data_IF_727128836645
#
_entry.id   IF_727128836645
#
_cell.length_a   1.000
_cell.length_b   1.000
_cell.length_c   1.000
_cell.angle_alpha   90.00
_cell.angle_beta   90.00
_cell.angle_gamma   90.00
#
_symmetry.space_group_name_H-M   'P 1'
#
loop_
_entity.id
_entity.type
_entity.pdbx_description
1 polymer ?
#
# COMPACT_ATOMS: atom_id res chain seq x y z
N UNK A 1 3.73 -21.25 -18.18
CA UNK A 1 3.55 -20.71 -17.25
C UNK A 1 4.47 -21.84 -15.81
N UNK A 2 5.48 -21.89 -15.07
CA UNK A 2 5.51 -22.63 -14.41
C UNK A 2 4.32 -23.16 -13.64
N UNK A 3 3.92 -24.38 -13.09
CA UNK A 3 2.87 -24.92 -12.28
C UNK A 3 2.38 -23.92 -11.00
N UNK A 4 3.84 -23.11 -10.51
CA UNK A 4 4.07 -22.24 -9.29
C UNK A 4 3.40 -20.54 -9.41
N UNK A 5 3.47 -20.43 -10.63
CA UNK A 5 3.20 -18.57 -10.83
C UNK A 5 1.41 -18.68 -10.98
N UNK A 6 0.36 -18.73 -10.21
CA UNK A 6 -0.75 -18.42 -10.29
C UNK A 6 -1.15 -17.19 -10.25
N UNK A 7 -2.31 -16.61 -11.15
CA UNK A 7 -2.84 -15.12 -11.25
C UNK A 7 -4.21 -16.20 -11.79
N UNK A 8 -5.34 -15.50 -11.12
CA UNK A 8 -6.61 -16.20 -11.28
C UNK A 8 -7.73 -15.19 -11.19
N UNK A 9 -9.08 -15.72 -11.30
CA UNK A 9 -10.36 -14.76 -11.32
C UNK A 9 -11.77 -15.73 -10.32
N UNK A 10 -12.29 -15.15 -9.91
CA UNK A 10 -13.27 -15.82 -9.08
C UNK A 10 -14.39 -14.74 -9.28
N UNK A 11 -15.54 -15.42 -10.01
CA UNK A 11 -17.11 -14.84 -9.77
C UNK A 11 -17.76 -14.69 -8.58
N UNK A 12 -18.59 -13.75 -7.72
CA UNK A 12 -19.41 -14.28 -6.73
C UNK A 12 -20.70 -13.72 -7.74
N UNK A 13 -21.47 -14.50 -8.07
CA UNK A 13 -22.26 -14.62 -8.95
C UNK A 13 -22.74 -13.31 -9.33
N UNK A 14 -23.33 -12.23 -9.63
CA UNK A 14 -23.80 -10.96 -9.92
C UNK A 14 -22.73 -10.16 -9.05
N UNK A 15 -22.43 -10.21 -8.40
CA UNK A 15 -21.82 -9.19 -7.49
C UNK A 15 -21.03 -8.43 -7.56
N UNK A 16 -19.64 -9.26 -7.68
CA UNK A 16 -17.88 -9.27 -7.32
C UNK A 16 -17.75 -10.44 -8.32
N UNK A 17 -16.45 -9.39 -8.97
CA UNK A 17 -15.13 -10.13 -9.41
C UNK A 17 -14.20 -10.21 -8.66
N UNK A 18 -13.27 -11.08 -7.96
CA UNK A 18 -12.27 -10.95 -7.80
C UNK A 18 -11.12 -11.64 -8.17
N UNK A 19 -10.01 -10.57 -8.40
CA UNK A 19 -9.28 -10.83 -9.51
C UNK A 19 -7.40 -11.17 -8.51
N UNK A 20 -6.43 -12.13 -8.41
CA UNK A 20 -5.17 -12.67 -7.74
C UNK A 20 -4.24 -12.77 -8.36
N UNK A 21 -3.58 -11.66 -8.28
CA UNK A 21 -2.54 -11.82 -9.10
C UNK A 21 -0.98 -12.38 -8.30
N UNK A 22 -0.11 -12.12 -9.66
CA UNK A 22 1.08 -12.83 -8.91
C UNK A 22 2.30 -11.57 -9.33
N UNK A 23 3.18 -10.99 -8.28
CA UNK A 23 3.81 -10.08 -8.54
C UNK A 23 5.34 -10.64 -7.91
N UNK A 24 5.73 -11.64 -7.99
CA UNK A 24 7.06 -12.46 -6.87
C UNK A 24 7.58 -12.91 -8.10
N UNK A 25 7.10 -13.90 -8.97
CA UNK A 25 7.73 -14.86 -9.30
C UNK A 25 8.02 -15.05 -11.54
N UNK A 26 6.77 -13.93 -11.87
CA UNK A 26 6.75 -13.99 -13.55
C UNK A 26 7.50 -12.90 -14.17
N UNK A 27 7.66 -11.59 -13.64
CA UNK A 27 8.13 -9.98 -13.92
C UNK A 27 8.33 -9.48 -13.40
N UNK A 28 8.55 -9.91 -12.45
CA UNK A 28 9.24 -8.60 -11.35
C UNK A 28 10.44 -8.22 -11.55
N UNK A 29 11.03 -7.04 -11.67
CA UNK A 29 12.67 -6.46 -11.75
C UNK A 29 13.06 -6.79 -10.58
N UNK A 30 14.43 -6.94 -10.34
CA UNK A 30 15.15 -6.74 -8.85
C UNK A 30 15.20 -5.78 -8.27
N UNK A 31 14.46 -5.95 -7.08
CA UNK A 31 14.18 -4.40 -5.95
C UNK A 31 15.65 -3.61 -5.88
N UNK A 32 14.97 -2.69 -5.99
CA UNK A 32 16.38 -1.29 -5.37
C UNK A 32 16.28 -1.34 -4.22
N UNK A 33 17.59 -0.99 -3.77
CA UNK A 33 17.95 -0.43 -2.29
C UNK A 33 18.60 0.80 -2.02
N UNK A 34 18.25 1.36 -1.23
CA UNK A 34 19.29 2.61 -1.48
C UNK A 34 20.48 2.20 -0.67
N UNK A 35 21.17 1.77 0.16
CA UNK A 35 22.43 1.17 -0.19
C UNK A 35 22.99 0.84 -1.48
N UNK A 36 22.64 -0.04 -2.57
CA UNK A 36 23.35 -0.12 -3.64
C UNK A 36 23.01 0.66 -4.90
N UNK A 37 21.76 1.32 -5.08
CA UNK A 37 21.34 1.95 -5.57
C UNK A 37 21.49 3.45 -5.89
N UNK A 38 21.53 4.26 -4.61
CA UNK A 38 21.66 5.33 -4.74
C UNK A 38 23.00 5.83 -4.52
N UNK A 39 23.86 6.48 -5.13
CA UNK A 39 25.38 6.66 -5.03
C UNK A 39 26.15 7.44 -4.45
N UNK A 40 27.05 7.62 -3.50
CA UNK A 40 27.42 8.80 -3.10
C UNK A 40 28.64 9.45 -4.10
N UNK A 41 27.99 11.11 -3.87
CA UNK A 41 28.63 12.06 -4.63
C UNK A 41 29.55 12.84 -3.33
N UNK A 42 30.20 14.09 -3.97
CA UNK A 42 31.12 14.69 -2.79
C UNK A 42 29.80 15.66 -2.14
N UNK A 43 28.75 15.94 -2.87
CA UNK A 43 27.70 16.84 -2.43
C UNK A 43 26.78 15.60 -1.60
N UNK A 44 27.20 14.62 -1.04
CA UNK A 44 25.89 13.67 -0.46
C UNK A 44 25.26 12.88 -1.51
N UNK A 45 24.35 11.88 -1.23
CA UNK A 45 23.76 11.02 -1.86
C UNK A 45 23.22 11.48 -3.31
N UNK A 46 23.09 10.50 -4.02
CA UNK A 46 22.51 11.14 -5.43
C UNK A 46 20.92 10.86 -5.74
N UNK A 47 20.51 11.42 -5.21
CA UNK A 47 18.66 11.47 -5.30
C UNK A 47 18.40 11.11 -6.93
N UNK A 48 18.78 12.71 -7.44
CA UNK A 48 18.09 12.11 -9.09
C UNK A 48 18.46 10.93 -10.16
N UNK A 49 20.07 10.32 -9.61
CA UNK A 49 19.95 8.84 -9.84
C UNK A 49 19.52 7.94 -9.83
N UNK A 50 19.13 7.73 -8.69
CA UNK A 50 18.43 7.07 -7.86
C UNK A 50 16.90 7.12 -8.72
N UNK A 51 16.12 8.19 -8.57
CA UNK A 51 15.07 8.58 -9.11
C UNK A 51 15.23 8.20 -10.77
N UNK A 52 15.93 8.18 -11.48
CA UNK A 52 15.64 8.11 -12.41
C UNK A 52 15.79 6.89 -12.93
N UNK A 53 16.73 5.44 -12.06
CA UNK A 53 16.60 4.33 -12.04
C UNK A 53 15.07 3.57 -11.12
N UNK A 54 15.06 4.33 -10.58
CA UNK A 54 13.24 3.86 -9.74
C UNK A 54 12.28 4.16 -10.89
N UNK A 55 12.25 5.44 -12.06
CA UNK A 55 11.35 5.85 -12.87
C UNK A 55 11.82 5.10 -14.48
N UNK A 56 12.74 4.41 -14.36
CA UNK A 56 12.86 3.58 -15.18
C UNK A 56 11.23 2.78 -15.88
N UNK A 57 10.87 3.07 -17.41
CA UNK A 57 10.23 3.10 -17.92
C UNK A 57 9.98 1.51 -18.15
N UNK A 58 10.72 0.43 -17.98
CA UNK A 58 11.10 -0.85 -18.45
C UNK A 58 10.54 -1.50 -16.67
N UNK A 59 10.57 -0.82 -15.68
CA UNK A 59 10.51 -1.26 -14.31
C UNK A 59 9.34 -1.85 -14.26
N UNK A 60 8.59 -2.74 -13.21
CA UNK A 60 7.63 -3.76 -13.53
C UNK A 60 7.53 -5.05 -12.32
N UNK A 61 6.68 -5.44 -12.17
CA UNK A 61 5.63 -6.19 -11.12
C UNK A 61 5.21 -7.33 -11.83
N UNK A 62 4.41 -6.57 -12.99
CA UNK A 62 3.06 -7.89 -13.13
C UNK A 62 3.47 -8.46 -14.67
N UNK A 63 4.07 -7.42 -15.53
CA UNK A 63 4.32 -7.96 -17.01
C UNK A 63 3.23 -7.79 -17.87
N UNK A 64 3.05 -7.96 -19.28
CA UNK A 64 2.42 -7.02 -19.87
C UNK A 64 0.91 -8.21 -20.23
N UNK A 65 1.87 -9.76 -20.24
CA UNK A 65 0.64 -10.76 -20.33
C UNK A 65 -0.59 -10.52 -18.93
N UNK A 66 0.21 -10.36 -18.04
CA UNK A 66 -0.59 -10.39 -16.57
C UNK A 66 -1.44 -9.16 -17.00
N UNK A 67 -1.17 -8.36 -16.95
CA UNK A 67 -1.65 -7.04 -16.92
C UNK A 67 -3.23 -6.51 -18.84
N UNK A 68 -2.55 -7.49 -19.23
CA UNK A 68 -3.98 -7.62 -20.56
C UNK A 68 -4.99 -8.09 -20.33
N UNK A 69 -4.46 -9.44 -19.33
CA UNK A 69 -5.46 -10.08 -18.54
C UNK A 69 -6.20 -9.55 -17.38
N UNK A 70 -5.91 -8.41 -16.92
CA UNK A 70 -6.58 -8.07 -15.89
C UNK A 70 -7.31 -6.98 -16.34
N UNK A 71 -6.86 -5.96 -17.40
CA UNK A 71 -7.43 -5.35 -18.16
C UNK A 71 -8.75 -6.28 -19.06
N UNK A 72 -8.67 -6.84 -19.56
CA UNK A 72 -9.75 -8.00 -20.14
C UNK A 72 -10.78 -8.38 -19.39
N UNK A 73 -10.37 -9.08 -18.09
CA UNK A 73 -11.24 -9.55 -16.87
C UNK A 73 -11.42 -8.71 -15.98
N UNK A 74 -11.47 -7.53 -15.89
CA UNK A 74 -11.96 -6.54 -15.72
C UNK A 74 -13.42 -5.68 -16.69
N UNK A 75 -12.75 -5.82 -17.77
CA UNK A 75 -13.81 -4.90 -18.71
C UNK A 75 -14.70 -6.26 -19.21
N UNK A 76 -14.42 -7.41 -18.93
CA UNK A 76 -15.99 -8.45 -18.90
C UNK A 76 -16.49 -8.31 -17.33
N UNK A 77 -15.76 -7.75 -16.58
CA UNK A 77 -16.65 -8.00 -14.88
C UNK A 77 -17.99 -7.10 -15.26
N UNK A 78 -17.33 -5.58 -15.79
CA UNK A 78 -17.66 -4.57 -15.76
C UNK A 78 -19.33 -4.36 -17.15
N UNK A 79 -19.03 -5.30 -18.30
CA UNK A 79 -19.70 -5.30 -19.35
C UNK A 79 -20.98 -6.78 -18.54
N UNK A 80 -20.55 -7.45 -17.65
CA UNK A 80 -21.43 -8.60 -17.16
C UNK A 80 -22.49 -7.89 -16.20
N UNK A 81 -22.80 -6.66 -15.71
CA UNK A 81 -23.04 -5.72 -14.92
C UNK A 81 -22.52 -5.88 -13.17
N UNK A 82 -21.37 -6.74 -13.14
CA UNK A 82 -21.29 -6.27 -11.97
C UNK A 82 -20.64 -5.59 -11.21
N UNK A 83 -20.96 -4.96 -9.99
CA UNK A 83 -20.93 -3.89 -9.39
C UNK A 83 -19.00 -3.39 -8.73
N UNK A 84 -19.15 -5.00 -8.31
CA UNK A 84 -17.71 -4.59 -7.63
C UNK A 84 -16.45 -5.17 -8.47
N UNK A 85 -15.54 -4.74 -8.66
CA UNK A 85 -14.60 -5.64 -9.40
C UNK A 85 -12.98 -5.50 -7.87
N UNK A 86 -12.95 -6.14 -7.71
CA UNK A 86 -11.35 -6.31 -6.48
C UNK A 86 -10.34 -7.26 -7.01
N UNK A 87 -9.32 -6.59 -6.50
CA UNK A 87 -7.86 -7.10 -6.85
C UNK A 87 -7.54 -7.22 -5.73
N UNK A 88 -7.15 -8.44 -5.56
CA UNK A 88 -5.85 -9.51 -4.45
C UNK A 88 -4.76 -9.32 -5.12
N UNK A 89 -3.71 -8.53 -4.13
CA UNK A 89 -2.39 -8.04 -4.26
C UNK A 89 -1.98 -8.30 -3.28
N UNK A 90 -0.14 -8.34 -3.27
CA UNK A 90 0.54 -9.05 -2.03
C UNK A 90 0.67 -7.19 -1.56
N UNK A 91 1.62 -6.65 -1.92
CA UNK A 91 2.17 -5.24 -1.71
C UNK A 91 1.43 -3.73 -1.57
N UNK A 92 1.53 -3.39 -0.34
CA UNK A 92 1.26 -1.79 -0.79
C UNK A 92 0.97 -0.86 -1.79
N UNK A 93 -0.13 -0.57 -2.73
CA UNK A 93 -0.10 0.03 -3.80
C UNK A 93 -0.16 1.79 -3.93
N UNK A 94 -0.22 1.82 -2.78
CA UNK A 94 -0.22 3.93 -2.38
C UNK A 94 1.28 4.04 -2.62
N UNK A 95 0.87 5.44 -3.12
CA UNK A 95 2.25 6.31 -3.17
C UNK A 95 2.93 6.74 -1.52
N UNK A 96 3.89 6.49 -1.13
CA UNK A 96 3.98 6.37 0.63
C UNK A 96 5.58 6.72 0.30
N UNK A 97 5.99 7.90 0.24
CA UNK A 97 7.40 8.65 0.72
C UNK A 97 7.52 8.28 2.66
N UNK A 98 8.56 7.98 2.88
CA UNK A 98 8.85 8.26 4.12
C UNK A 98 8.53 9.09 4.75
N UNK A 99 8.45 9.28 6.04
CA UNK A 99 8.15 10.50 6.74
C UNK A 99 9.33 11.13 7.49
N UNK A 100 9.34 12.15 7.68
CA UNK A 100 10.38 13.42 7.54
C UNK A 100 9.63 13.78 9.10
N UNK A 101 9.92 12.87 10.10
CA UNK A 101 9.39 13.43 11.19
C UNK A 101 10.07 14.70 11.73
N UNK A 102 10.74 15.44 11.52
CA UNK A 102 11.16 17.14 11.31
C UNK A 102 10.53 18.06 11.04
N UNK A 103 9.25 17.65 10.24
CA UNK A 103 8.45 18.31 9.41
C UNK A 103 7.19 17.91 10.83
N UNK A 104 6.56 17.24 11.26
CA UNK A 104 5.47 16.69 12.10
C UNK A 104 5.76 17.08 13.54
N UNK A 105 6.77 17.41 13.86
CA UNK A 105 7.05 17.89 15.29
C UNK A 105 7.95 18.44 15.63
N UNK A 106 8.24 19.36 16.77
CA UNK A 106 8.88 20.69 17.29
C UNK A 106 10.50 19.45 17.69
N UNK A 107 11.29 20.64 17.13
CA UNK A 107 12.62 20.25 17.78
C UNK A 107 12.74 19.97 19.31
N UNK A 108 11.72 20.02 20.29
CA UNK A 108 12.13 19.77 21.67
C UNK A 108 10.93 18.24 21.94
N UNK A 109 9.94 18.14 21.04
CA UNK A 109 9.42 16.63 21.14
C UNK A 109 10.21 15.82 20.58
N UNK A 110 11.23 16.28 19.35
CA UNK A 110 11.56 15.15 18.65
C UNK A 110 13.00 15.08 19.66
N UNK A 111 13.40 15.47 20.27
CA UNK A 111 14.40 15.38 21.26
C UNK A 111 14.07 14.56 22.28
N UNK A 112 12.72 14.82 22.75
CA UNK A 112 12.20 13.74 23.63
C UNK A 112 12.19 12.27 23.18
N UNK A 113 11.18 12.73 22.19
CA UNK A 113 11.21 11.19 21.65
C UNK A 113 12.53 10.56 21.42
N UNK A 114 13.68 11.02 20.73
CA UNK A 114 14.51 10.45 20.23
C UNK A 114 15.31 9.94 21.72
N UNK A 115 15.83 10.57 23.08
CA UNK A 115 16.04 10.40 24.57
C UNK A 115 15.26 9.31 24.47
N UNK A 116 13.97 9.37 24.41
CA UNK A 116 13.57 7.83 25.19
C UNK A 116 13.75 6.16 24.51
N UNK A 117 14.56 6.45 23.27
CA UNK A 117 14.67 5.30 22.45
C UNK A 117 15.84 4.61 22.74
N UNK A 118 15.96 3.41 22.99
CA UNK A 118 17.12 2.59 22.82
C UNK A 118 18.25 3.00 22.01
N UNK A 119 19.42 2.74 22.38
CA UNK A 119 20.60 3.41 21.72
C UNK A 119 20.56 2.98 20.34
N UNK A 120 20.47 1.64 19.95
CA UNK A 120 20.26 1.07 18.52
C UNK A 120 19.26 1.59 17.57
N UNK A 121 18.02 1.29 18.53
CA UNK A 121 16.73 2.16 17.81
C UNK A 121 17.05 3.31 17.16
N UNK A 122 17.33 4.73 17.95
CA UNK A 122 17.80 5.75 18.16
C UNK A 122 18.83 5.85 16.79
N UNK A 123 19.36 4.61 16.40
CA UNK A 123 20.67 5.32 15.51
C UNK A 123 19.90 4.84 14.49
N UNK A 124 18.75 3.62 14.36
CA UNK A 124 18.19 3.03 13.15
C UNK A 124 17.07 4.45 12.78
N UNK A 125 16.48 5.10 13.67
CA UNK A 125 15.35 5.85 13.31
C UNK A 125 15.99 7.23 12.80
N UNK A 126 17.40 7.55 13.20
CA UNK A 126 18.62 8.72 12.66
C UNK A 126 19.16 8.49 11.40
N UNK A 127 18.76 6.96 11.33
CA UNK A 127 19.52 7.09 9.27
C UNK A 127 18.11 7.05 8.61
N UNK A 128 17.18 6.27 8.72
CA UNK A 128 15.89 6.53 8.34
C UNK A 128 15.53 8.17 8.29
N UNK A 129 15.91 9.05 8.91
CA UNK A 129 15.03 10.61 8.78
C UNK A 129 15.61 11.05 8.39
N UNK A 130 17.47 10.38 8.33
CA UNK A 130 18.31 11.46 7.40
C UNK A 130 17.56 10.91 5.35
N UNK A 131 17.42 9.92 5.57
CA UNK A 131 17.39 9.16 4.14
C UNK A 131 15.88 9.64 4.15
N UNK A 132 14.79 9.42 4.84
CA UNK A 132 13.59 9.81 4.48
C UNK A 132 13.27 11.46 4.04
N UNK A 133 14.48 12.18 4.53
CA UNK A 133 14.56 13.96 4.76
C UNK A 133 14.68 14.28 3.00
N UNK A 134 15.33 13.20 2.64
CA UNK A 134 15.34 13.21 0.64
C UNK A 134 14.13 13.18 -0.02
N UNK A 135 13.03 12.42 0.27
CA UNK A 135 11.66 12.55 -0.17
C UNK A 135 11.77 11.20 -0.75
N UNK A 136 12.58 10.29 -0.59
CA UNK A 136 12.49 9.00 -0.76
C UNK A 136 11.19 7.62 -0.77
N UNK A 137 10.93 6.74 -1.28
CA UNK A 137 9.45 6.00 -0.90
C UNK A 137 10.06 5.21 0.61
N UNK A 138 9.01 4.81 1.40
CA UNK A 138 9.05 3.86 2.38
C UNK A 138 9.51 2.36 2.21
N UNK A 139 9.15 2.02 1.53
CA UNK A 139 9.55 0.75 1.00
C UNK A 139 9.27 0.48 -0.70
N UNK A 140 10.70 -0.20 -0.90
CA UNK A 140 10.93 -0.38 -2.45
C UNK A 140 11.03 -1.31 -2.63
N UNK A 141 10.13 -2.67 -2.05
CA UNK A 141 9.87 -4.06 -2.50
C UNK A 141 8.24 -3.91 -2.81
N UNK A 142 7.50 -2.43 -2.47
CA UNK A 142 5.95 -2.64 -2.72
C UNK A 142 6.15 -1.49 -3.74
N UNK A 143 4.75 -1.27 -4.55
CA UNK A 143 4.48 -0.49 -5.65
C UNK A 143 5.62 0.63 -6.03
N UNK A 144 6.14 1.37 -4.97
CA UNK A 144 6.20 2.56 -4.92
C UNK A 144 8.22 1.70 -5.27
N UNK A 145 8.90 1.28 -5.39
CA UNK A 145 9.99 0.70 -6.56
C UNK A 145 9.86 0.48 -7.56
N UNK A 146 8.20 0.46 -8.30
CA UNK A 146 8.21 0.36 -9.54
C UNK A 146 6.70 1.25 -10.22
N UNK A 147 7.32 2.90 -10.03
CA UNK A 147 6.16 3.47 -10.42
C UNK A 147 5.51 3.70 -11.83
N UNK A 148 6.59 3.63 -12.67
CA UNK A 148 6.12 2.91 -14.23
C UNK A 148 5.32 2.32 -13.98
N UNK A 149 5.39 0.76 -13.78
CA UNK A 149 4.74 -0.64 -13.65
C UNK A 149 3.15 -0.13 -13.33
N UNK A 150 3.47 0.55 -11.89
CA UNK A 150 2.34 1.25 -11.30
C UNK A 150 1.05 2.00 -12.50
N UNK A 151 1.94 2.73 -12.80
CA UNK A 151 0.79 3.46 -14.17
C UNK A 151 0.37 2.97 -14.95
N UNK A 152 0.96 1.83 -15.49
CA UNK A 152 0.31 1.03 -16.32
C UNK A 152 -0.66 0.05 -15.71
N UNK A 153 -0.53 -0.57 -14.37
CA UNK A 153 -1.74 -1.32 -14.00
C UNK A 153 -2.73 0.05 -13.74
N UNK A 154 -2.48 1.02 -13.67
CA UNK A 154 -3.99 2.29 -13.79
C UNK A 154 -4.58 2.76 -15.37
N UNK A 155 -3.49 2.72 -15.59
CA UNK A 155 -4.19 2.52 -17.03
C UNK A 155 -5.26 1.46 -17.28
N UNK A 156 -4.65 0.36 -17.32
CA UNK A 156 -5.32 -0.82 -17.40
C UNK A 156 -6.65 -1.06 -16.67
N UNK A 157 -6.98 -0.05 -15.86
CA UNK A 157 -8.09 -0.28 -15.16
C UNK A 157 -9.18 0.64 -15.60
N UNK A 158 -8.45 2.27 -16.14
CA UNK A 158 -9.22 3.10 -16.87
C UNK A 158 -9.58 2.93 -17.98
N UNK A 159 -8.71 1.64 -18.82
CA UNK A 159 -9.03 1.18 -20.43
C UNK A 159 -10.14 0.17 -19.89
N UNK A 160 -10.61 -0.72 -19.20
CA UNK A 160 -11.69 -1.09 -18.53
C UNK A 160 -12.46 -0.31 -18.33
N UNK A 161 -12.96 0.66 -17.67
CA UNK A 161 -13.07 1.77 -17.28
C UNK A 161 -13.71 1.26 -15.68
N UNK A 162 -13.31 1.10 -14.87
CA UNK A 162 -13.59 1.04 -13.64
C UNK A 162 -12.51 1.53 -12.35
N UNK A 163 -13.06 1.75 -11.43
CA UNK A 163 -12.36 2.07 -9.92
C UNK A 163 -12.28 0.33 -9.23
N UNK A 164 -11.26 -0.65 -9.13
CA UNK A 164 -11.16 -1.94 -8.27
C UNK A 164 -10.77 -1.22 -6.84
N UNK A 165 -11.38 -2.24 -6.53
CA UNK A 165 -11.26 -2.23 -4.71
C UNK A 165 -9.30 -3.13 -4.95
N UNK A 166 -8.70 -2.20 -4.21
CA UNK A 166 -7.30 -3.16 -4.32
C UNK A 166 -7.03 -3.73 -2.75
N UNK A 167 -6.73 -4.99 -2.81
CA UNK A 167 -6.49 -5.65 -1.53
C UNK A 167 -4.94 -5.78 -1.40
N UNK A 168 -4.25 -6.25 -0.37
CA UNK A 168 -3.20 -5.88 -0.10
C UNK A 168 -2.86 -6.20 1.50
N UNK A 169 -1.57 -6.92 1.55
CA UNK A 169 -0.70 -7.93 2.66
C UNK A 169 1.01 -7.19 3.08
N UNK A 170 1.54 -8.23 3.53
CA UNK A 170 3.19 -7.86 3.70
C UNK A 170 3.37 -7.08 4.20
N UNK A 171 3.40 -5.82 4.52
CA UNK A 171 3.62 -4.57 4.99
C UNK A 171 3.60 -4.80 6.70
N UNK A 172 2.68 -5.39 7.05
CA UNK A 172 2.28 -6.18 8.41
C UNK A 172 1.56 -4.92 9.48
N UNK A 173 1.19 -3.74 8.68
CA UNK A 173 0.04 -2.62 8.76
C UNK A 173 -1.08 -2.24 8.35
N UNK A 174 -1.84 -1.95 8.85
CA UNK A 174 -3.54 -1.35 8.32
C UNK A 174 -2.94 -0.21 7.54
N UNK A 175 -3.42 -0.31 6.45
CA UNK A 175 -3.94 0.91 5.13
C UNK A 175 -5.01 0.95 4.89
N UNK A 176 -5.20 2.05 4.33
CA UNK A 176 -6.62 2.58 3.51
C UNK A 176 -6.30 3.83 2.73
N UNK A 177 -6.17 3.62 1.42
CA UNK A 177 -5.41 4.40 0.40
C UNK A 177 -6.62 4.70 -0.50
N UNK A 178 -6.50 6.19 -0.84
CA UNK A 178 -7.03 6.85 -2.01
C UNK A 178 -6.27 7.12 -3.43
N UNK A 179 -5.74 5.36 -3.91
CA UNK A 179 -5.13 5.92 -5.13
C UNK A 179 -5.36 6.89 -6.16
N UNK A 180 -4.02 7.38 -6.56
CA UNK A 180 -4.28 8.46 -7.90
C UNK A 180 -3.39 7.91 -8.95
N UNK A 181 -3.93 8.16 -10.18
CA UNK A 181 -2.66 8.44 -11.24
C UNK A 181 -2.19 9.46 -11.33
N UNK A 182 -0.92 9.54 -12.09
CA UNK A 182 0.08 11.04 -12.01
C UNK A 182 -0.99 11.75 -12.56
N UNK A 183 -1.85 11.79 -13.00
CA UNK A 183 -3.37 13.51 -13.72
C UNK A 183 -3.92 13.51 -12.31
N UNK A 184 -4.28 12.80 -10.60
CA UNK A 184 -4.71 13.16 -9.61
C UNK A 184 -5.95 12.31 -9.95
N UNK A 185 -6.49 11.85 -11.24
CA UNK A 185 -8.01 11.18 -10.94
C UNK A 185 -7.79 9.72 -10.66
N UNK A 186 -8.66 9.35 -9.57
CA UNK A 186 -9.04 7.86 -8.27
C UNK A 186 -8.61 7.12 -9.53
N UNK A 187 -7.67 6.17 -9.18
CA UNK A 187 -7.06 4.46 -9.96
C UNK A 187 -8.30 3.64 -9.34
N UNK A 188 -8.22 3.55 -7.87
CA UNK A 188 -8.76 2.75 -7.27
C UNK A 188 -8.81 2.80 -5.95
N UNK A 189 -9.69 2.20 -4.86
CA UNK A 189 -9.80 2.25 -3.70
C UNK A 189 -8.53 1.06 -2.76
N UNK A 190 -7.61 1.29 -1.89
CA UNK A 190 -6.55 0.05 -1.11
C UNK A 190 -6.93 0.14 0.34
N UNK A 191 -7.29 -1.24 0.55
CA UNK A 191 -7.57 -1.48 1.83
C UNK A 191 -6.11 -2.42 2.20
N UNK A 192 -4.98 -2.58 2.65
CA UNK A 192 -3.82 -3.05 3.15
C UNK A 192 -4.11 -3.64 5.13
N UNK A 193 -4.36 -5.14 4.70
CA UNK A 193 -4.49 -5.91 5.82
C UNK A 193 -3.29 -5.68 6.96
N UNK A 194 -3.37 -5.45 8.30
CA UNK A 194 -2.51 -5.94 9.33
C UNK A 194 -1.55 -7.39 9.08
N UNK A 195 -0.64 -7.24 9.77
CA UNK A 195 -0.59 -8.96 10.42
C UNK A 195 -1.30 -10.04 11.02
N UNK A 196 -1.74 -10.77 11.12
CA UNK A 196 -2.27 -11.96 12.14
C UNK A 196 -1.57 -11.81 13.13
N UNK A 197 0.42 -12.27 12.79
CA UNK A 197 0.92 -12.42 14.15
C UNK A 197 2.19 -11.40 13.69
N UNK A 198 3.00 -11.40 12.57
CA UNK A 198 4.41 -10.98 12.41
C UNK A 198 4.47 -9.44 12.57
N UNK A 199 5.29 -9.11 13.43
CA UNK A 199 5.99 -7.68 13.93
C UNK A 199 5.90 -6.61 12.57
N UNK A 200 5.17 -5.66 13.05
CA UNK A 200 4.76 -4.48 12.32
C UNK A 200 5.87 -3.87 12.39
N UNK A 201 6.49 -2.98 11.39
CA UNK A 201 7.39 -1.57 11.55
C UNK A 201 7.14 -1.05 12.23
N UNK A 202 5.90 -0.54 13.19
CA UNK A 202 6.47 0.23 14.17
C UNK A 202 6.50 -0.52 15.32
N UNK A 203 6.56 -1.56 15.56
CA UNK A 203 7.03 -2.19 17.09
C UNK A 203 8.30 -2.31 17.04
N UNK A 204 9.25 -1.71 16.16
CA UNK A 204 10.62 -1.84 15.92
C UNK A 204 10.94 -0.42 16.27
N UNK A 205 10.36 0.37 17.01
CA UNK A 205 10.51 1.93 16.86
C UNK A 205 9.31 2.19 18.08
N UNK A 206 9.51 1.59 18.97
CA UNK A 206 8.04 1.75 20.26
C UNK A 206 7.55 3.73 20.63
N UNK A 207 7.19 4.02 20.82
CA UNK A 207 6.97 5.57 20.78
C UNK A 207 6.55 6.80 20.23
N UNK A 208 8.07 5.86 18.52
CA UNK A 208 7.60 6.73 17.32
C UNK A 208 6.28 6.69 16.71
N UNK A 209 5.24 7.79 16.66
CA UNK A 209 3.69 7.91 16.04
C UNK A 209 4.24 7.51 14.50
N UNK A 210 4.61 6.45 13.80
CA UNK A 210 5.23 6.17 12.33
C UNK A 210 3.67 6.64 11.40
N UNK A 211 2.53 5.78 12.19
CA UNK A 211 1.20 5.15 10.83
C UNK A 211 0.82 6.94 10.94
N UNK A 212 0.67 7.84 12.11
CA UNK A 212 0.28 8.79 11.99
C UNK A 212 1.12 10.14 10.78
N UNK A 213 2.76 9.61 11.13
CA UNK A 213 3.39 10.21 10.05
C UNK A 213 3.44 10.18 9.04
N UNK A 214 3.07 8.85 8.48
CA UNK A 214 2.92 8.27 7.51
C UNK A 214 1.74 8.94 6.57
N UNK A 215 -0.19 9.07 7.15
CA UNK A 215 -0.48 9.62 7.25
C UNK A 215 -0.65 11.22 6.82
N UNK A 216 0.00 11.71 7.53
CA UNK A 216 0.41 13.18 7.20
C UNK A 216 1.41 13.58 5.96
N UNK A 217 2.07 12.40 5.89
CA UNK A 217 3.31 12.62 4.76
C UNK A 217 2.36 12.79 3.10
N UNK A 218 1.57 11.73 3.37
CA UNK A 218 1.57 11.20 2.17
C UNK A 218 -0.15 11.24 1.86
N UNK A 219 -0.30 11.85 0.48
CA UNK A 219 -1.78 12.67 0.21
C UNK A 219 -2.83 11.68 -0.39
N UNK A 220 -2.32 10.30 -0.37
CA UNK A 220 -3.30 8.70 -0.86
C UNK A 220 -3.72 8.29 0.21
N UNK A 221 -2.47 8.00 1.48
CA UNK A 221 -3.02 7.51 2.56
C UNK A 221 -3.94 8.01 3.64
N UNK A 222 -4.90 7.38 3.79
CA UNK A 222 -6.23 8.12 4.58
C UNK A 222 -5.84 8.17 5.59
N UNK A 223 -5.70 6.32 6.36
CA UNK A 223 -5.12 5.87 7.50
C UNK A 223 -3.97 4.96 7.42
N UNK A 224 -2.98 4.90 8.24
CA UNK A 224 -2.36 3.88 8.31
C UNK A 224 -1.68 3.87 9.69
N UNK A 225 -1.93 2.60 10.21
CA UNK A 225 -1.65 1.86 11.65
C UNK A 225 -0.60 1.09 11.48
N UNK A 226 0.35 1.14 12.26
CA UNK A 226 1.73 0.36 12.14
C UNK A 226 2.18 -0.71 12.82
N UNK A 227 1.22 -0.65 14.03
CA UNK A 227 1.27 -1.48 14.82
C UNK A 227 0.20 -2.62 15.56
N UNK A 228 -1.35 -3.31 15.17
CA UNK A 228 -2.42 -3.26 15.69
C UNK A 228 -2.53 -4.40 14.78
N UNK A 229 -2.29 -5.90 15.35
CA UNK A 229 -3.09 -7.01 14.83
C UNK A 229 -4.13 -6.99 14.03
N UNK A 230 -4.61 -8.33 13.24
CA UNK A 230 -5.74 -8.61 13.00
C UNK A 230 -5.79 -8.29 11.34
N UNK A 231 -6.82 -8.56 10.97
CA UNK A 231 -7.57 -8.82 9.26
C UNK A 231 -8.45 -7.48 9.01
N UNK A 232 -8.30 -7.06 7.72
CA UNK A 232 -9.96 -6.73 6.42
C UNK A 232 -10.73 -7.40 6.63
N UNK A 233 -12.23 -7.32 7.35
CA UNK A 233 -13.32 -7.54 7.17
C UNK A 233 -13.97 -7.01 5.98
N UNK A 234 -13.84 -7.16 4.42
CA UNK A 234 -14.39 -6.07 4.16
C UNK A 234 -15.45 -6.72 3.09
N UNK A 235 -17.24 -6.29 3.42
CA UNK A 235 -18.54 -6.81 2.92
C UNK A 235 -19.02 -6.28 1.96
N UNK A 236 -19.53 -6.89 1.18
CA UNK A 236 -20.07 -5.93 -0.76
C UNK A 236 -21.44 -6.03 -0.46
N UNK A 237 -22.33 -5.51 -0.52
CA UNK A 237 -23.44 -5.39 -1.35
C UNK A 237 -23.82 -4.68 -2.67
N UNK A 238 -24.84 -4.81 -3.24
CA UNK A 238 -25.13 -4.01 -4.71
C UNK A 238 -24.38 -2.76 -4.70
N UNK A 239 -24.74 -1.95 -3.65
CA UNK A 239 -24.60 -0.48 -3.44
C UNK A 239 -23.34 0.25 -2.89
N UNK A 240 -22.91 -0.82 -1.64
CA UNK A 240 -22.14 -0.03 -0.99
C UNK A 240 -20.73 -1.41 -0.76
N UNK A 241 -19.30 -1.14 -0.24
CA UNK A 241 -18.33 -1.84 0.10
C UNK A 241 -18.41 -1.23 1.66
N UNK A 242 -18.04 -2.17 2.46
CA UNK A 242 -17.70 -2.03 3.85
C UNK A 242 -16.58 -2.58 4.18
N UNK A 243 -15.45 -1.93 4.91
CA UNK A 243 -14.48 -2.56 5.28
C UNK A 243 -13.92 -2.20 6.70
N UNK A 244 -13.91 -3.27 7.19
CA UNK A 244 -13.92 -3.03 9.07
C UNK A 244 -11.95 -3.67 9.35
N UNK A 245 -11.65 -2.63 10.05
CA UNK A 245 -10.45 -3.63 10.34
C UNK A 245 -10.10 -4.01 11.62
N UNK A 246 -10.25 -5.21 11.55
CA UNK A 246 -11.04 -6.09 12.54
C UNK A 246 -9.17 -6.27 13.49
N UNK A 247 -9.38 -6.11 14.95
CA UNK A 247 -8.21 -5.89 15.33
C UNK A 247 -8.53 -7.05 17.09
N UNK A 248 -6.94 -7.80 17.48
CA UNK A 248 -6.65 -8.06 18.48
C UNK A 248 -6.27 -7.56 19.65
N UNK A 249 -6.19 -7.88 20.97
CA UNK A 249 -6.10 -6.75 21.72
C UNK A 249 -4.31 -7.62 22.01
N UNK A 250 -4.65 -8.68 21.90
CA UNK A 250 -3.10 -9.21 21.85
C UNK A 250 -2.59 -10.74 21.04
N UNK A 251 -1.81 -10.43 20.57
CA UNK A 251 -1.29 -12.11 20.20
C UNK A 251 -0.64 -13.27 20.98
N UNK A 252 -0.21 -12.48 22.16
CA UNK A 252 0.94 -12.86 23.10
C UNK A 252 0.45 -13.97 24.50
N UNK A 253 -1.27 -14.10 24.49
CA UNK A 253 -1.63 -14.66 25.19
C UNK A 253 -3.34 -14.27 25.25
N UNK A 254 -4.23 -15.72 26.10
CA UNK A 254 -5.74 -15.67 26.09
C UNK A 254 -5.61 -15.32 27.65
N UNK A 255 -7.22 -14.45 27.90
CA UNK A 255 -7.66 -14.66 26.59
C UNK A 255 -7.73 -12.94 26.39
N UNK A 256 -7.70 -12.33 24.92
CA UNK A 256 -8.01 -11.43 23.91
C UNK A 256 -9.00 -11.33 24.19
N UNK A 257 -8.73 -9.24 23.50
CA UNK A 257 -10.44 -9.17 23.01
C UNK A 257 -10.34 -8.51 22.01
N UNK A 258 -11.36 -9.22 20.65
CA UNK A 258 -11.43 -8.76 19.41
C UNK A 258 -12.03 -6.93 19.39
N UNK A 259 -12.07 -6.38 18.42
CA UNK A 259 -12.10 -5.17 18.03
C UNK A 259 -11.78 -4.62 16.77
N UNK A 260 -12.92 -3.38 16.34
CA UNK A 260 -12.81 -2.90 15.14
C UNK A 260 -11.63 -1.41 15.64
N UNK A 261 -10.83 -1.24 14.76
CA UNK A 261 -9.83 0.15 14.49
C UNK A 261 -10.29 1.24 14.23
N UNK A 262 -10.77 0.96 13.20
CA UNK A 262 -12.14 1.80 12.04
C UNK A 262 -12.77 0.92 11.23
N UNK A 263 -13.60 1.52 10.49
CA UNK A 263 -14.47 1.14 9.81
C UNK A 263 -14.85 2.43 8.55
N UNK A 264 -14.34 1.58 7.18
CA UNK A 264 -14.70 2.52 6.08
C UNK A 264 -15.69 2.10 5.21
N UNK A 265 -16.30 3.20 4.50
CA UNK A 265 -17.42 2.61 3.40
C UNK A 265 -17.52 3.23 2.16
N UNK A 266 -17.45 3.02 0.79
CA UNK A 266 -17.50 3.26 -0.38
C UNK A 266 -18.78 2.76 -1.06
N UNK A 267 -19.68 4.00 -1.39
CA UNK A 267 -20.70 4.02 -2.17
C UNK A 267 -20.30 3.02 -3.21
N UNK A 268 -21.39 2.41 -4.08
CA UNK A 268 -21.15 2.54 -6.11
C UNK A 268 -22.00 3.41 -5.97
N UNK A 269 -21.73 4.22 -7.06
CA UNK A 269 -22.45 5.21 -8.07
C UNK A 269 -23.01 5.07 -9.31
N UNK A 270 -23.56 5.29 -9.89
CA UNK A 270 -23.64 5.82 -11.35
C UNK A 270 -22.35 6.02 -12.27
N UNK A 271 -21.66 6.28 -11.52
CA UNK A 271 -20.48 6.55 -12.70
C UNK A 271 -18.76 5.93 -12.17
N UNK A 272 -19.02 5.07 -11.04
CA UNK A 272 -17.99 4.34 -10.12
C UNK A 272 -18.12 4.43 -8.68
N UNK A 273 -16.66 4.43 -8.15
CA UNK A 273 -16.61 4.59 -6.63
C UNK A 273 -17.04 5.89 -6.25
N UNK A 274 -17.91 6.20 -5.24
CA UNK A 274 -18.41 7.03 -4.61
C UNK A 274 -17.12 7.42 -3.47
N UNK A 275 -17.18 8.60 -2.55
CA UNK A 275 -16.14 8.83 -1.74
C UNK A 275 -15.76 8.02 -0.78
N UNK A 276 -14.31 7.74 -0.40
CA UNK A 276 -13.86 7.12 0.89
C UNK A 276 -14.34 7.23 2.01
N UNK A 277 -15.29 7.13 3.12
CA UNK A 277 -15.65 7.64 4.13
C UNK A 277 -15.61 6.85 5.42
N UNK A 278 -14.76 7.31 6.43
CA UNK A 278 -14.74 7.36 7.81
C UNK A 278 -16.07 7.06 8.49
N UNK A 279 -16.34 5.74 8.82
CA UNK A 279 -17.74 5.65 9.48
C UNK A 279 -17.83 5.01 10.44
#
# INVERSE_FOLDING_TARGET
LSEDAIYRSFDFGDLASLLMVETRLTARNEQLSYGADMPMTAAGPDVAAFEAKRNDPGRDLLGDRQRGWIRDTLAASKAAGRPWQVLGNQVVMGRVQGPDISKLASRIEIMALMAGLKPEVRAQVQQAQQLFSLGVPFNLDSWDGYPAGRERLYAAFADAGVEPIVLAGDSHAFWVNDLKDAAGRRAAVEFGTSSISSPSPGDHVPGVPLGAALTATNAEVVLCDQSAKGYVLLTLTPDQARAELRTVSTIMAKPYRAGVLKTFTVAKTATGLGSLVES
#
